data_IF_287515540103
#
_entry.id   IF_287515540103
#
_cell.length_a   1.000
_cell.length_b   1.000
_cell.length_c   1.000
_cell.angle_alpha   90.00
_cell.angle_beta   90.00
_cell.angle_gamma   90.00
#
_symmetry.space_group_name_H-M   'P 1'
#
loop_
_entity.id
_entity.type
_entity.pdbx_description
1 polymer ?
#
# COMPACT_ATOMS: atom_id res chain seq x y z
N UNK A 1 5.15 8.89 -15.63
CA UNK A 1 5.71 8.04 -16.64
C UNK A 1 6.63 9.36 -17.52
N UNK A 2 7.33 9.11 -18.12
CA UNK A 2 7.81 10.37 -19.26
C UNK A 2 7.70 9.22 -20.37
N UNK A 3 8.32 9.91 -21.69
CA UNK A 3 8.50 9.53 -23.24
C UNK A 3 9.33 8.80 -23.49
N UNK A 4 10.06 8.65 -22.60
CA UNK A 4 10.82 7.69 -23.06
C UNK A 4 10.79 6.39 -21.82
N UNK A 5 9.59 6.14 -21.33
CA UNK A 5 9.14 5.09 -20.39
C UNK A 5 9.54 5.07 -19.40
N UNK A 6 10.48 5.67 -18.38
CA UNK A 6 10.74 5.78 -17.43
C UNK A 6 9.67 6.56 -16.16
N UNK A 7 9.66 4.81 -15.23
CA UNK A 7 8.61 5.37 -14.15
C UNK A 7 9.40 6.09 -13.28
N UNK A 8 9.02 6.96 -12.47
CA UNK A 8 8.82 7.87 -11.24
C UNK A 8 7.89 7.56 -10.14
N UNK A 9 8.47 7.01 -9.13
CA UNK A 9 7.55 6.17 -8.02
C UNK A 9 7.84 7.79 -7.05
N UNK A 10 6.84 7.94 -5.77
CA UNK A 10 7.44 7.57 -4.28
C UNK A 10 7.74 7.13 -3.77
N UNK A 11 8.69 7.41 -2.61
CA UNK A 11 9.17 7.15 -1.86
C UNK A 11 8.70 7.16 -0.46
N UNK A 12 8.13 6.18 0.41
CA UNK A 12 7.16 7.10 1.59
C UNK A 12 8.23 6.18 2.69
N UNK A 13 8.61 6.96 3.73
CA UNK A 13 9.52 6.32 4.68
C UNK A 13 8.39 6.63 6.49
N UNK A 14 7.84 5.60 6.88
CA UNK A 14 7.25 5.40 8.33
C UNK A 14 8.48 4.92 9.39
N UNK A 15 8.02 5.85 10.65
CA UNK A 15 8.74 5.10 11.86
C UNK A 15 7.88 4.43 12.57
N UNK A 16 7.97 3.09 12.39
CA UNK A 16 7.38 2.09 13.09
C UNK A 16 8.18 1.66 14.55
N UNK A 17 7.68 1.61 15.46
CA UNK A 17 8.30 0.57 16.57
C UNK A 17 8.81 -1.06 16.42
N UNK A 18 9.66 -1.42 16.89
CA UNK A 18 10.90 -2.65 17.26
C UNK A 18 9.96 -3.47 17.53
N UNK A 19 9.18 -3.37 18.61
CA UNK A 19 8.62 -4.57 19.20
C UNK A 19 7.82 -5.47 18.71
N UNK A 20 7.96 -5.64 17.32
CA UNK A 20 6.92 -6.96 17.02
C UNK A 20 8.46 -7.56 15.58
N UNK A 21 8.00 -8.22 15.00
CA UNK A 21 8.90 -8.72 13.99
C UNK A 21 8.68 -8.20 12.59
N UNK A 22 9.66 -7.81 12.02
CA UNK A 22 9.64 -6.91 10.18
C UNK A 22 8.78 -7.62 9.83
N UNK A 23 9.07 -8.98 9.42
CA UNK A 23 8.49 -9.55 8.05
C UNK A 23 7.36 -10.46 8.52
N UNK A 24 6.66 -9.87 9.66
CA UNK A 24 5.49 -10.50 9.89
C UNK A 24 4.37 -9.09 9.89
N UNK A 25 4.95 -7.59 9.97
CA UNK A 25 3.85 -6.67 9.72
C UNK A 25 4.64 -6.15 8.65
N UNK A 26 5.42 -6.68 7.53
CA UNK A 26 5.44 -6.60 5.97
C UNK A 26 4.03 -7.73 5.33
N UNK A 27 4.33 -8.81 5.83
CA UNK A 27 3.57 -9.53 5.52
C UNK A 27 1.70 -9.06 5.43
N UNK A 28 1.37 -8.88 6.86
CA UNK A 28 0.33 -8.01 6.80
C UNK A 28 -0.21 -6.67 5.98
N UNK A 29 0.77 -5.92 5.59
CA UNK A 29 0.67 -4.36 5.12
C UNK A 29 0.97 -4.71 3.50
N UNK A 30 1.59 -5.51 3.13
CA UNK A 30 1.58 -5.73 1.41
C UNK A 30 0.62 -6.02 1.10
N UNK A 31 -0.37 -6.78 1.23
CA UNK A 31 -1.89 -6.65 0.55
C UNK A 31 -2.80 -5.40 0.97
N UNK A 32 -2.47 -4.27 1.54
CA UNK A 32 -2.91 -2.98 1.46
C UNK A 32 -2.47 -2.20 0.52
N UNK A 33 -0.84 -2.44 0.64
CA UNK A 33 -0.11 -1.88 -0.35
C UNK A 33 -0.27 -1.95 -1.83
N UNK A 34 -0.74 -3.06 -2.00
CA UNK A 34 -0.90 -3.78 -3.58
C UNK A 34 -2.36 -3.25 -3.93
N UNK A 35 -3.17 -3.51 -3.02
CA UNK A 35 -4.66 -2.86 -3.50
C UNK A 35 -5.05 -1.36 -3.23
N UNK A 36 -4.13 -0.75 -2.40
CA UNK A 36 -3.88 0.70 -2.15
C UNK A 36 -4.03 1.69 -3.79
N UNK A 37 -3.91 0.60 -4.97
CA UNK A 37 -3.08 1.78 -6.10
C UNK A 37 -4.29 2.28 -6.36
N UNK A 38 -6.08 1.35 -5.94
CA UNK A 38 -6.73 1.80 -6.50
C UNK A 38 -7.62 3.51 -5.68
N UNK A 39 -6.65 4.10 -4.86
CA UNK A 39 -7.68 4.79 -4.21
C UNK A 39 -6.54 6.17 -4.55
N UNK A 40 -5.17 5.82 -5.14
CA UNK A 40 -3.97 6.44 -4.86
C UNK A 40 -3.12 6.43 -6.40
N UNK A 41 -3.66 5.43 -6.98
CA UNK A 41 -3.04 5.11 -7.90
C UNK A 41 -2.79 6.54 -9.38
N UNK A 42 -1.54 6.83 -9.86
CA UNK A 42 -1.74 7.87 -10.94
C UNK A 42 -1.81 7.81 -12.09
N UNK A 43 -2.32 6.86 -12.66
CA UNK A 43 -2.68 6.22 -14.29
C UNK A 43 -1.93 5.72 -14.63
N UNK A 44 -1.66 5.15 -15.82
CA UNK A 44 -0.87 4.53 -17.31
C UNK A 44 -1.29 4.05 -18.07
N UNK A 45 -0.62 4.65 -19.43
CA UNK A 45 -1.24 3.93 -20.71
C UNK A 45 -0.45 3.33 -20.99
N UNK A 46 -0.47 2.04 -20.89
CA UNK A 46 0.65 1.07 -21.06
C UNK A 46 0.49 0.25 -22.83
N UNK A 47 1.56 0.77 -23.19
CA UNK A 47 1.91 -0.17 -24.56
C UNK A 47 2.34 -1.29 -24.14
N UNK A 48 1.59 -2.36 -25.39
CA UNK A 48 1.71 -3.70 -25.63
C UNK A 48 1.58 -4.31 -26.86
N UNK A 49 2.42 -5.23 -27.30
CA UNK A 49 2.01 -5.54 -28.52
C UNK A 49 0.69 -6.13 -29.19
N UNK A 50 -0.64 -6.29 -28.77
CA UNK A 50 -1.46 -5.92 -28.79
C UNK A 50 -2.73 -4.69 -28.69
N UNK A 51 -2.15 -3.47 -28.34
CA UNK A 51 -2.55 -2.51 -28.29
C UNK A 51 -2.30 -1.70 -27.03
N UNK A 52 -2.53 -0.20 -27.19
CA UNK A 52 -2.97 0.53 -25.40
C UNK A 52 -3.61 -0.34 -24.48
N UNK A 53 -3.39 -0.37 -23.41
CA UNK A 53 -4.50 -0.28 -22.17
C UNK A 53 -4.11 0.41 -21.14
N UNK A 54 -5.11 0.87 -20.63
CA UNK A 54 -5.18 1.80 -19.35
C UNK A 54 -4.98 0.90 -17.79
N UNK A 55 -3.73 1.40 -17.28
CA UNK A 55 -3.59 0.81 -15.81
C UNK A 55 -3.44 1.96 -14.68
N UNK A 56 -3.87 1.77 -13.24
CA UNK A 56 -4.29 1.74 -12.20
C UNK A 56 -2.84 3.10 -11.97
N UNK A 57 -2.18 2.24 -12.16
CA UNK A 57 -0.40 1.92 -10.98
C UNK A 57 0.48 2.79 -12.46
N UNK A 58 1.31 3.31 -11.97
CA UNK A 58 2.44 3.83 -12.97
C UNK A 58 3.60 2.68 -12.47
N UNK A 59 3.55 1.85 -11.84
CA UNK A 59 4.27 1.19 -10.83
C UNK A 59 4.42 -0.26 -10.55
N UNK A 60 3.02 -0.66 -10.77
CA UNK A 60 2.76 -1.92 -10.89
C UNK A 60 3.75 -2.92 -11.17
N UNK A 61 3.45 -2.77 -12.96
CA UNK A 61 4.41 -3.50 -14.00
C UNK A 61 6.06 -3.40 -13.37
N UNK A 62 6.72 -2.31 -12.55
CA UNK A 62 7.84 -2.40 -12.26
C UNK A 62 8.49 -3.44 -11.09
N UNK A 63 7.31 -3.41 -10.02
CA UNK A 63 7.70 -4.11 -9.13
C UNK A 63 7.87 -6.04 -9.17
N UNK A 64 8.81 -6.46 -8.68
CA UNK A 64 9.51 -8.05 -8.73
C UNK A 64 9.51 -8.47 -7.49
N UNK A 65 9.70 -7.55 -6.34
CA UNK A 65 9.94 -8.40 -5.13
C UNK A 65 8.82 -8.16 -4.10
N UNK A 66 8.42 -8.77 -3.04
CA UNK A 66 7.70 -8.12 -1.93
C UNK A 66 8.39 -7.39 -1.03
N UNK A 67 9.29 -7.54 -0.58
CA UNK A 67 10.34 -7.70 0.45
C UNK A 67 11.78 -7.65 0.22
N UNK A 68 12.49 -6.31 -0.17
CA UNK A 68 14.17 -6.72 -0.23
C UNK A 68 15.02 -5.84 -0.52
N UNK A 69 16.07 -5.81 0.31
CA UNK A 69 16.86 -5.30 0.18
C UNK A 69 17.93 -4.13 -0.90
N UNK A 70 17.74 -4.71 -1.76
CA UNK A 70 17.62 -4.27 -3.54
C UNK A 70 17.04 -3.14 -3.77
N UNK A 71 18.06 -2.04 -4.57
CA UNK A 71 17.59 -1.15 -5.07
C UNK A 71 17.20 -0.57 -6.48
N UNK A 72 17.80 -1.27 -7.39
CA UNK A 72 18.53 -0.76 -8.96
C UNK A 72 18.10 -1.57 -9.82
N UNK A 73 17.71 -3.30 -9.42
CA UNK A 73 17.31 -4.22 -10.27
C UNK A 73 16.22 -4.44 -10.06
N UNK A 74 15.62 -4.79 -8.86
CA UNK A 74 14.54 -5.63 -7.64
C UNK A 74 13.85 -4.13 -7.25
N UNK A 75 12.61 -3.88 -7.89
CA UNK A 75 11.84 -2.31 -7.10
C UNK A 75 11.02 -3.66 -6.29
N UNK A 76 11.07 -3.72 -4.93
CA UNK A 76 10.30 -4.03 -3.90
C UNK A 76 9.35 -3.37 -3.57
N UNK A 77 8.56 -4.08 -2.94
CA UNK A 77 7.16 -3.43 -2.24
C UNK A 77 7.36 -2.38 -1.43
N UNK A 78 8.24 -3.30 -0.43
CA UNK A 78 8.86 -2.62 0.99
C UNK A 78 10.53 -3.08 0.70
N UNK A 79 11.30 -1.61 1.24
CA UNK A 79 12.45 -1.84 1.25
C UNK A 79 13.38 -2.32 2.49
N UNK A 80 14.21 -2.89 3.10
CA UNK A 80 14.51 -3.58 4.23
C UNK A 80 15.45 -2.63 4.73
N UNK A 81 15.96 -1.76 4.05
CA UNK A 81 16.69 -0.36 4.57
C UNK A 81 16.73 -0.11 5.61
N UNK A 82 16.97 -0.19 6.76
CA UNK A 82 16.72 0.29 8.52
C UNK A 82 17.53 1.30 8.47
N UNK A 83 17.18 2.85 8.04
CA UNK A 83 18.22 3.77 9.00
C UNK A 83 17.19 4.93 9.14
N UNK A 84 16.40 4.71 10.62
CA UNK A 84 15.21 5.07 10.82
C UNK A 84 15.55 7.09 11.10
N UNK A 85 16.69 7.57 11.38
CA UNK A 85 17.08 8.70 11.57
C UNK A 85 16.50 9.67 12.71
N UNK A 86 16.17 8.21 13.50
CA UNK A 86 15.48 8.29 15.37
C UNK A 86 15.97 7.32 16.29
N UNK A 87 15.84 7.34 17.24
CA UNK A 87 16.11 6.29 18.16
C UNK A 87 16.43 4.94 17.60
N UNK A 88 17.31 4.49 16.96
CA UNK A 88 17.53 3.17 16.24
C UNK A 88 17.07 2.26 16.92
N UNK A 89 17.82 2.24 18.46
CA UNK A 89 16.58 0.86 19.37
C UNK A 89 15.12 0.90 19.80
N UNK A 90 15.02 2.32 19.50
CA UNK A 90 13.05 2.14 19.75
C UNK A 90 12.29 1.94 18.32
N UNK A 91 13.00 2.48 17.16
CA UNK A 91 12.33 2.79 16.00
C UNK A 91 12.96 2.29 14.65
N UNK A 92 12.26 1.97 13.55
CA UNK A 92 12.82 1.27 12.61
C UNK A 92 12.08 2.49 11.40
N UNK A 93 13.19 2.35 10.06
CA UNK A 93 12.34 2.85 9.09
C UNK A 93 11.84 1.84 8.43
N UNK A 94 10.39 2.09 8.17
CA UNK A 94 9.79 1.13 6.85
C UNK A 94 9.61 1.71 5.98
N UNK A 95 10.54 1.52 5.04
CA UNK A 95 10.41 2.03 3.72
C UNK A 95 9.48 1.49 2.10
N UNK A 96 8.62 2.01 1.78
CA UNK A 96 7.31 1.89 1.00
C UNK A 96 7.81 2.55 -0.03
N UNK A 97 8.30 1.82 -1.40
CA UNK A 97 8.70 2.31 -2.83
C UNK A 97 7.87 1.79 -4.00
N UNK A 98 6.28 1.00 -3.22
CA UNK A 98 5.56 0.61 -4.26
C UNK A 98 4.66 1.50 -5.01
N UNK A 99 4.61 2.70 -4.31
CA UNK A 99 3.40 3.93 -4.07
C UNK A 99 4.02 4.86 -5.68
N UNK A 100 2.89 5.20 -6.53
CA UNK A 100 3.00 6.45 -7.85
C UNK A 100 3.12 7.29 -6.74
N UNK A 101 3.60 8.60 -7.88
CA UNK A 101 3.73 9.87 -7.44
C UNK A 101 2.50 10.97 -7.94
N UNK A 102 2.22 11.20 -6.83
CA UNK A 102 0.69 11.64 -7.05
C UNK A 102 0.77 13.25 -7.46
N UNK A 103 0.27 14.00 -8.09
CA UNK A 103 -0.13 15.44 -8.27
C UNK A 103 -0.94 16.09 -7.21
N UNK A 104 -2.02 15.62 -6.89
CA UNK A 104 -3.12 16.15 -6.21
C UNK A 104 -2.92 15.99 -4.69
N UNK A 105 -2.80 17.08 -3.38
CA UNK A 105 -2.29 16.83 -2.31
C UNK A 105 -3.53 15.72 -1.61
N UNK A 106 -4.44 15.76 -2.36
CA UNK A 106 -5.99 15.17 -1.65
C UNK A 106 -5.46 13.74 -1.89
N UNK A 107 -4.75 13.08 -3.35
CA UNK A 107 -4.17 11.73 -3.32
C UNK A 107 -2.98 11.38 -2.16
N UNK A 108 -2.42 12.47 -2.31
CA UNK A 108 -1.24 12.45 -1.58
C UNK A 108 -1.05 12.07 0.13
N UNK A 109 -2.82 13.25 1.07
CA UNK A 109 -3.03 12.65 1.72
C UNK A 109 -3.84 11.59 2.41
N UNK A 110 -4.24 11.02 1.51
CA UNK A 110 -5.19 9.94 1.49
C UNK A 110 -4.02 8.59 1.13
N UNK A 111 -2.89 8.83 0.56
CA UNK A 111 -2.39 7.55 0.24
C UNK A 111 -1.13 7.61 1.80
N UNK A 112 -1.00 8.91 2.33
CA UNK A 112 -0.06 8.70 3.69
C UNK A 112 -0.89 8.05 4.40
N UNK A 113 -1.78 8.87 4.60
CA UNK A 113 -2.95 9.24 5.54
C UNK A 113 -3.11 7.79 6.06
N UNK A 114 -3.87 7.14 4.94
CA UNK A 114 -4.18 5.59 5.20
C UNK A 114 -3.50 5.06 5.03
N UNK A 115 -1.87 4.58 4.84
CA UNK A 115 -0.72 4.00 5.52
C UNK A 115 -1.03 4.04 6.84
N UNK A 116 -0.62 5.12 7.33
CA UNK A 116 -0.90 5.44 8.80
C UNK A 116 -1.78 4.88 9.56
N UNK A 117 -2.76 5.05 9.38
CA UNK A 117 -3.96 4.50 9.94
C UNK A 117 -3.78 3.19 10.11
N UNK A 118 -3.20 2.45 8.88
CA UNK A 118 -3.66 0.80 8.69
C UNK A 118 -2.02 0.67 9.89
N UNK A 119 -1.04 1.51 9.52
CA UNK A 119 0.50 1.36 10.45
C UNK A 119 -0.24 1.23 11.84
N UNK A 120 -0.96 2.43 12.53
CA UNK A 120 -1.38 2.51 14.07
C UNK A 120 -1.87 1.10 14.57
N UNK A 121 -2.99 0.63 13.71
CA UNK A 121 -4.25 -0.40 13.76
C UNK A 121 -2.77 -1.89 14.13
N UNK A 122 -2.29 -2.23 13.01
CA UNK A 122 -1.02 -3.08 12.49
C UNK A 122 -0.37 -3.35 14.07
N UNK A 123 0.50 -1.83 14.78
CA UNK A 123 1.57 -1.66 15.60
C UNK A 123 0.35 -2.40 17.12
N UNK A 124 -1.02 -2.04 17.56
CA UNK A 124 -1.86 -2.03 18.20
C UNK A 124 -2.41 -3.82 18.44
N UNK A 125 -1.70 -4.59 17.46
CA UNK A 125 -1.98 -6.06 17.20
C UNK A 125 -3.07 -6.22 16.66
N UNK A 126 -3.82 -5.43 15.34
CA UNK A 126 -5.02 -5.91 14.65
C UNK A 126 -4.84 -7.10 14.11
N UNK A 127 -5.74 -8.28 14.28
CA UNK A 127 -5.77 -9.54 13.17
C UNK A 127 -6.03 -9.15 11.72
N UNK A 128 -4.89 -9.30 11.41
CA UNK A 128 -5.05 -9.01 9.36
C UNK A 128 -4.76 -10.09 8.88
N UNK A 129 -4.23 -11.16 8.89
CA UNK A 129 -3.61 -12.44 8.06
C UNK A 129 -4.40 -13.18 6.95
N UNK A 130 -5.70 -12.56 7.91
CA UNK A 130 -6.97 -13.29 6.85
C UNK A 130 -6.87 -12.78 5.53
N UNK A 131 -6.17 -11.36 5.63
CA UNK A 131 -5.87 -10.74 4.26
C UNK A 131 -4.39 -11.09 3.35
N UNK A 132 -3.80 -12.18 4.07
CA UNK A 132 -2.23 -12.37 2.94
C UNK A 132 -2.80 -12.91 1.79
N UNK A 133 -1.87 -11.99 0.75
CA UNK A 133 -2.01 -12.75 -0.26
C UNK A 133 -1.06 -13.96 -1.13
N UNK A 134 -1.75 -14.95 -1.59
CA UNK A 134 -0.84 -15.77 -2.28
C UNK A 134 0.56 -15.60 -2.85
N UNK A 135 0.26 -14.41 -3.76
CA UNK A 135 0.91 -13.94 -4.77
C UNK A 135 0.76 -12.50 -4.88
N UNK A 136 1.83 -11.47 -4.35
CA UNK A 136 1.43 -9.86 -4.05
C UNK A 136 1.84 -9.46 -5.41
N UNK A 137 2.91 -10.33 -5.97
CA UNK A 137 3.50 -9.84 -7.26
C UNK A 137 2.63 -9.90 -8.30
N UNK A 138 1.95 -10.68 -8.58
CA UNK A 138 0.93 -11.13 -9.29
C UNK A 138 -0.46 -10.71 -9.40
N UNK A 139 -0.68 -10.26 -7.85
CA UNK A 139 -1.76 -9.63 -7.27
C UNK A 139 -1.60 -8.40 -7.65
N UNK A 140 -0.87 -7.47 -7.40
CA UNK A 140 -0.74 -6.17 -7.79
C UNK A 140 -0.55 -5.50 -9.57
N UNK A 141 -0.06 -6.28 -10.57
CA UNK A 141 -0.29 -6.38 -11.72
C UNK A 141 -1.80 -6.47 -12.35
N UNK A 142 -2.16 -7.59 -11.45
CA UNK A 142 -3.82 -8.08 -11.38
C UNK A 142 -4.95 -6.84 -11.44
N UNK A 143 -4.63 -6.35 -10.37
CA UNK A 143 -5.07 -5.33 -9.53
C UNK A 143 -5.34 -3.76 -10.39
N UNK A 144 -3.65 -3.44 -10.98
CA UNK A 144 -3.84 -2.78 -12.02
C UNK A 144 -4.44 -2.40 -13.22
N UNK A 145 -4.39 -3.77 -14.01
CA UNK A 145 -4.80 -3.94 -15.13
C UNK A 145 -6.70 -3.86 -15.28
N UNK A 146 -7.42 -3.89 -14.10
CA UNK A 146 -8.98 -3.68 -13.80
C UNK A 146 -9.37 -2.54 -13.35
N UNK A 147 -9.15 -1.24 -13.59
CA UNK A 147 -9.79 0.32 -13.38
C UNK A 147 -11.15 0.21 -12.31
N UNK A 148 -11.84 -1.38 -12.85
CA UNK A 148 -12.78 -1.26 -11.72
C UNK A 148 -13.08 -2.14 -10.51
N UNK A 149 -11.50 -2.25 -9.92
CA UNK A 149 -10.89 -3.06 -8.68
C UNK A 149 -12.38 -4.30 -8.61
N UNK A 150 -12.57 -4.86 -9.46
CA UNK A 150 -13.50 -6.45 -8.90
C UNK A 150 -12.42 -7.57 -9.29
N UNK A 151 -11.38 -7.66 -10.06
CA UNK A 151 -10.47 -8.69 -10.92
C UNK A 151 -10.28 -9.14 -9.08
N UNK A 152 -10.83 -10.83 -9.52
CA UNK A 152 -10.42 -11.14 -7.57
C UNK A 152 -8.90 -11.73 -7.80
N UNK A 153 -8.63 -11.65 -6.29
CA UNK A 153 -6.55 -12.07 -6.40
C UNK A 153 -7.11 -13.43 -5.61
N UNK A 154 -6.28 -14.25 -5.33
CA UNK A 154 -6.00 -15.38 -4.56
C UNK A 154 -5.24 -14.92 -2.86
N UNK A 155 -6.14 -15.30 -2.15
CA UNK A 155 -5.11 -15.37 -0.86
C UNK A 155 -4.50 -16.60 -0.15
N UNK A 156 -3.83 -16.59 0.76
CA UNK A 156 -3.17 -17.62 1.36
C UNK A 156 -4.38 -19.05 2.40
N UNK A 157 -5.04 -18.43 2.41
CA UNK A 157 -6.25 -19.24 3.08
C UNK A 157 -6.84 -19.90 1.88
N UNK A 158 -6.49 -19.37 0.78
CA UNK A 158 -6.98 -20.15 -0.47
C UNK A 158 -8.44 -19.73 -0.90
N UNK A 159 -9.03 -18.55 -0.36
CA UNK A 159 -9.68 -17.66 -0.39
C UNK A 159 -9.43 -16.56 -1.80
N UNK A 160 -10.77 -16.07 -2.15
CA UNK A 160 -10.51 -14.78 -3.33
C UNK A 160 -11.29 -13.67 -3.03
N UNK A 161 -10.59 -12.48 -3.07
CA UNK A 161 -11.11 -11.52 -2.93
C UNK A 161 -10.86 -10.10 -4.13
N UNK A 162 -11.75 -9.48 -4.19
CA UNK A 162 -11.03 -8.37 -4.95
C UNK A 162 -10.57 -7.16 -4.78
N UNK A 163 -9.41 -6.18 -5.32
CA UNK A 163 -8.81 -5.29 -5.03
C UNK A 163 -9.57 -4.34 -3.71
N UNK A 164 -11.31 -3.84 -4.29
CA UNK A 164 -11.85 -3.09 -4.14
C UNK A 164 -12.58 -3.80 -2.82
N UNK A 165 -12.82 -5.16 -2.35
CA UNK A 165 -13.22 -5.38 -1.39
C UNK A 165 -12.25 -5.77 -0.39
N UNK A 166 -10.77 -5.88 -0.97
CA UNK A 166 -9.70 -5.92 -0.02
C UNK A 166 -9.85 -4.26 0.79
N UNK A 167 -9.63 -3.46 -0.19
CA UNK A 167 -9.70 -1.77 0.59
C UNK A 167 -10.82 -1.49 1.49
N UNK A 168 -12.27 -1.87 1.62
CA UNK A 168 -13.19 -2.06 2.00
C UNK A 168 -12.92 -2.95 3.47
N UNK A 169 -12.61 -4.03 3.32
CA UNK A 169 -11.68 -4.28 4.36
C UNK A 169 -11.12 -3.56 5.87
N UNK A 170 -9.98 -2.78 4.57
CA UNK A 170 -9.10 -2.54 5.90
C UNK A 170 -9.76 -1.26 5.92
N UNK A 171 -10.32 0.06 5.37
CA UNK A 171 -11.17 0.56 5.57
C UNK A 171 -12.50 0.64 7.05
N UNK A 172 -12.65 -0.45 6.86
CA UNK A 172 -13.69 -0.86 7.76
C UNK A 172 -13.24 -1.07 8.78
N UNK A 173 -12.10 -1.93 9.18
CA UNK A 173 -11.47 -1.93 10.47
C UNK A 173 -9.95 -1.28 11.06
N UNK A 174 -10.39 -0.23 9.92
CA UNK A 174 -9.36 1.16 10.50
C UNK A 174 -10.09 1.94 10.79
N UNK A 175 -11.47 1.99 10.29
CA UNK A 175 -12.40 3.40 10.90
C UNK A 175 -12.97 2.41 12.63
N UNK A 176 -12.90 1.48 12.72
CA UNK A 176 -13.44 0.61 13.90
C UNK A 176 -12.49 0.62 15.10
N UNK A 177 -11.19 0.90 14.49
CA UNK A 177 -9.91 0.97 15.50
C UNK A 177 -9.78 2.62 15.66
N UNK A 178 -9.41 3.06 14.85
CA UNK A 178 -9.75 4.83 14.90
C UNK A 178 -10.54 5.32 15.31
N UNK A 179 -12.41 4.87 15.25
CA UNK A 179 -13.31 5.14 16.47
C UNK A 179 -13.21 4.93 17.93
N UNK A 180 -12.63 3.38 18.15
CA UNK A 180 -12.88 2.90 19.56
C UNK A 180 -11.61 3.63 19.90
N UNK A 181 -10.61 4.21 19.56
CA UNK A 181 -9.31 4.91 20.10
C UNK A 181 -9.28 6.98 20.05
N UNK A 182 -10.74 7.09 20.09
CA UNK A 182 -10.90 8.49 19.90
C UNK A 182 -10.49 8.82 18.71
N UNK A 183 -9.91 8.56 17.35
CA UNK A 183 -9.01 9.60 16.46
C UNK A 183 -9.89 9.82 15.63
N UNK A 184 -11.27 9.70 15.53
CA UNK A 184 -12.54 10.44 15.21
C UNK A 184 -13.18 11.12 15.79
N UNK A 185 -12.70 11.86 16.92
CA UNK A 185 -13.68 12.57 17.68
C UNK A 185 -13.64 14.09 17.27
N UNK A 186 -12.36 14.40 16.48
CA UNK A 186 -12.46 15.82 15.53
C UNK A 186 -12.63 15.42 14.43
N UNK A 187 -14.00 16.06 13.76
CA UNK A 187 -14.24 15.65 12.66
C UNK A 187 -13.58 16.46 11.14
N UNK A 188 -12.50 17.70 11.87
CA UNK A 188 -11.95 17.98 11.09
C UNK A 188 -10.30 17.72 10.71
N UNK A 189 -10.12 16.59 12.20
CA UNK A 189 -8.72 15.93 12.45
C UNK A 189 -8.67 15.16 10.85
N UNK A 190 -6.93 15.23 10.91
CA UNK A 190 -6.60 14.56 9.39
C UNK A 190 -6.94 12.59 9.55
N UNK A 191 -7.37 12.16 10.61
CA UNK A 191 -7.62 10.78 10.74
C UNK A 191 -9.19 10.95 10.02
N UNK A 192 -9.85 12.12 10.65
CA UNK A 192 -11.29 11.67 9.83
C UNK A 192 -11.40 12.07 8.47
N UNK A 193 -10.86 13.21 7.85
CA UNK A 193 -10.39 13.65 6.39
C UNK A 193 -10.11 12.04 6.04
N UNK A 194 -9.18 11.39 6.30
CA UNK A 194 -8.44 10.28 5.55
C UNK A 194 -9.93 9.41 5.35
N UNK A 195 -10.36 9.46 6.80
CA UNK A 195 -11.54 7.93 6.41
C UNK A 195 -12.61 8.69 6.01
N UNK A 196 -12.88 9.81 5.42
CA UNK A 196 -14.05 10.30 4.86
C UNK A 196 -13.48 10.23 2.93
N UNK A 197 -12.05 10.31 3.06
CA UNK A 197 -11.52 10.02 1.62
C UNK A 197 -11.63 9.11 1.26
N UNK A 198 -11.39 7.84 1.85
CA UNK A 198 -11.12 6.92 1.77
C UNK A 198 -12.12 5.17 1.25
#
# INVERSE_FOLDING_TARGET
TDSAGNSYGCHENYLVGRQGEFFRLAEVLIPFLVSRQLICGAGKVLQTPRGATYTVSQRAEHVWESVSSATTRSRPIINTRDEPHADAERFRRLHVIVGDSNMSETTTLLKVGATDLVLKMLEAGAPMRDLTLENPIRSIRDISQDPTGRRLVRLANGRSISGLEMQREYLTRVEAFARAGGMLDDPQGVPSRVVDLW
#
